data_IF_198448771507
#
_entry.id   IF_198448771507
#
_cell.length_a   1.000
_cell.length_b   1.000
_cell.length_c   1.000
_cell.angle_alpha   90.00
_cell.angle_beta   90.00
_cell.angle_gamma   90.00
#
_symmetry.space_group_name_H-M   'P 1'
#
loop_
_entity.id
_entity.type
_entity.pdbx_description
1 polymer ?
#
# COMPACT_ATOMS: atom_id res chain seq x y z
N UNK A 1 -9.56 -12.36 5.06
CA UNK A 1 -9.12 -12.18 3.94
C UNK A 1 -9.77 -10.49 3.25
N UNK A 2 -9.24 -9.74 2.74
CA UNK A 2 -10.14 -8.18 2.33
C UNK A 2 -10.94 -8.57 0.84
N UNK A 3 -12.00 -7.79 0.87
CA UNK A 3 -12.97 -7.93 -0.02
C UNK A 3 -13.57 -6.24 -0.84
N UNK A 4 -13.55 -6.53 -2.14
CA UNK A 4 -13.96 -5.13 -2.13
C UNK A 4 -15.20 -5.57 -3.62
N UNK A 5 -16.37 -5.33 -3.29
CA UNK A 5 -17.55 -5.18 -4.09
C UNK A 5 -17.00 -4.04 -5.28
N UNK A 6 -17.28 -4.51 -6.83
CA UNK A 6 -16.94 -3.47 -7.51
C UNK A 6 -18.15 -4.13 -9.37
N UNK A 7 -19.24 -2.94 -9.33
CA UNK A 7 -20.19 -4.24 -10.37
C UNK A 7 -20.66 -5.23 -10.03
N UNK A 8 -21.42 -4.93 -8.74
CA UNK A 8 -22.15 -6.31 -8.15
C UNK A 8 -21.67 -7.78 -8.68
N UNK A 9 -19.65 -7.71 -8.55
CA UNK A 9 -19.09 -8.53 -8.11
C UNK A 9 -18.08 -8.49 -7.07
N UNK A 10 -17.62 -9.67 -6.30
CA UNK A 10 -16.84 -9.64 -4.91
C UNK A 10 -15.23 -9.80 -5.38
N UNK A 11 -14.49 -9.15 -5.45
CA UNK A 11 -13.15 -9.56 -5.37
C UNK A 11 -12.24 -9.54 -4.26
N UNK A 12 -12.03 -10.31 -4.09
CA UNK A 12 -10.80 -10.87 -2.76
C UNK A 12 -9.70 -10.30 -3.25
N UNK A 13 -8.77 -10.23 -2.14
CA UNK A 13 -7.35 -9.58 -1.81
C UNK A 13 -6.72 -10.01 -1.18
N UNK A 14 -5.24 -10.92 -1.58
CA UNK A 14 -4.95 -11.36 -0.72
C UNK A 14 -3.23 -10.62 -0.05
N UNK A 15 -2.70 -10.51 0.66
CA UNK A 15 -1.51 -9.48 0.98
C UNK A 15 -0.70 -10.97 1.24
N UNK A 16 -0.44 -11.74 0.42
CA UNK A 16 0.77 -12.77 1.22
C UNK A 16 2.26 -12.71 0.08
N UNK A 17 2.82 -13.54 0.11
CA UNK A 17 4.35 -13.50 -0.40
C UNK A 17 4.38 -13.04 -1.94
N UNK A 18 3.48 -13.87 -2.95
CA UNK A 18 2.78 -13.02 -4.20
C UNK A 18 2.87 -11.86 -4.07
N UNK A 19 2.07 -11.25 -3.63
CA UNK A 19 1.63 -9.93 -3.39
C UNK A 19 3.29 -9.18 -2.81
N UNK A 20 3.78 -9.46 -2.18
CA UNK A 20 4.74 -8.97 -1.57
C UNK A 20 5.85 -8.91 -2.66
N UNK A 21 6.03 -9.81 -3.06
CA UNK A 21 7.04 -9.63 -4.62
C UNK A 21 6.63 -8.95 -5.78
N UNK A 22 5.32 -8.93 -5.78
CA UNK A 22 4.74 -7.66 -6.82
C UNK A 22 5.23 -6.28 -6.87
N UNK A 23 4.63 -5.78 -5.29
CA UNK A 23 4.87 -3.95 -4.56
C UNK A 23 6.54 -4.52 -4.81
N UNK A 24 7.41 -4.97 -4.37
CA UNK A 24 8.47 -4.61 -4.24
C UNK A 24 9.54 -4.28 -5.65
N UNK A 25 9.39 -5.04 -6.53
CA UNK A 25 9.38 -5.29 -7.49
C UNK A 25 9.14 -3.72 -8.27
N UNK A 26 8.12 -3.13 -8.01
CA UNK A 26 7.86 -1.82 -8.47
C UNK A 26 9.17 -0.42 -8.35
N UNK A 27 9.36 -1.02 -6.89
CA UNK A 27 10.90 0.01 -6.41
C UNK A 27 11.92 -0.15 -6.90
N UNK A 28 12.44 -1.37 -7.17
CA UNK A 28 13.49 -2.18 -7.75
C UNK A 28 14.06 -1.76 -8.91
N UNK A 29 13.25 -1.05 -9.93
CA UNK A 29 13.70 -0.84 -11.17
C UNK A 29 14.35 0.47 -11.04
N UNK A 30 13.83 1.31 -10.24
CA UNK A 30 14.83 2.71 -9.65
C UNK A 30 15.75 2.59 -8.80
N UNK A 31 16.23 1.67 -8.31
CA UNK A 31 16.89 1.78 -7.37
C UNK A 31 18.48 0.86 -7.84
N UNK A 32 19.54 1.48 -7.28
CA UNK A 32 20.80 1.15 -7.66
C UNK A 32 21.34 -0.04 -7.03
N UNK A 33 22.01 -1.03 -7.79
CA UNK A 33 22.21 -2.34 -7.42
C UNK A 33 23.31 -2.15 -5.84
N UNK A 34 24.03 -1.21 -6.16
CA UNK A 34 25.27 -1.19 -5.07
C UNK A 34 25.03 -0.85 -3.48
N UNK A 35 23.51 -0.61 -3.48
CA UNK A 35 23.02 -0.09 -1.57
C UNK A 35 23.12 -1.36 -0.86
N UNK A 36 23.00 -2.53 -1.63
CA UNK A 36 22.71 -3.73 -1.01
C UNK A 36 21.40 -3.83 -0.85
N UNK A 37 20.53 -2.71 -0.57
CA UNK A 37 19.31 -2.51 0.60
C UNK A 37 18.11 -2.81 -0.16
N UNK A 38 18.08 -3.97 -1.52
CA UNK A 38 16.79 -4.36 -2.20
C UNK A 38 15.79 -4.76 -1.30
N UNK A 39 16.26 -5.53 0.13
CA UNK A 39 14.91 -6.03 0.91
C UNK A 39 13.88 -5.08 1.09
N UNK A 40 12.53 -5.39 0.88
CA UNK A 40 11.40 -4.49 1.08
C UNK A 40 11.76 -2.79 0.96
N UNK A 41 12.41 -2.56 -0.01
CA UNK A 41 12.62 -0.94 -0.25
C UNK A 41 11.40 -0.72 -0.62
N UNK A 42 10.42 -1.58 -1.37
CA UNK A 42 9.22 -1.60 -2.60
C UNK A 42 7.84 -0.89 -1.55
N UNK A 43 8.30 -2.42 -0.43
CA UNK A 43 7.21 -2.13 0.52
C UNK A 43 6.87 -0.86 1.50
N UNK A 44 8.29 -0.51 1.99
CA UNK A 44 8.60 0.59 2.56
C UNK A 44 7.88 1.88 2.10
N UNK A 45 8.59 1.98 0.87
CA UNK A 45 7.74 3.18 -0.05
C UNK A 45 6.28 3.37 -0.31
N UNK A 46 5.79 2.08 -0.42
CA UNK A 46 4.32 1.98 -0.79
C UNK A 46 3.52 2.04 0.39
N UNK A 47 3.65 1.95 1.60
CA UNK A 47 3.57 1.65 3.07
C UNK A 47 3.46 3.80 3.01
N UNK A 48 4.77 4.29 2.66
CA UNK A 48 4.65 5.73 2.87
C UNK A 48 3.75 6.34 2.03
N UNK A 49 3.29 6.02 0.64
CA UNK A 49 2.49 6.40 -0.22
C UNK A 49 1.08 6.10 0.22
N UNK A 50 0.96 5.12 0.60
CA UNK A 50 -0.07 5.08 1.03
C UNK A 50 -0.90 5.53 2.25
N UNK A 51 -0.01 5.74 3.18
CA UNK A 51 -0.09 6.91 4.51
C UNK A 51 0.08 8.29 3.69
N UNK A 52 0.14 8.95 2.89
CA UNK A 52 0.34 10.46 2.04
C UNK A 52 -0.75 10.23 1.17
N UNK A 53 -1.72 9.13 1.09
CA UNK A 53 -2.86 8.89 -0.02
C UNK A 53 -2.35 9.31 -1.28
N UNK A 54 -1.27 8.52 -1.78
CA UNK A 54 -1.22 8.55 -3.24
C UNK A 54 -2.34 7.27 -3.92
N UNK A 55 -3.13 7.79 -4.44
CA UNK A 55 -4.39 6.83 -5.30
C UNK A 55 -3.35 6.03 -6.38
N UNK A 56 -2.17 6.32 -7.41
CA UNK A 56 -1.88 5.56 -8.35
C UNK A 56 -1.52 4.18 -7.26
N UNK A 57 -0.50 4.22 -6.74
CA UNK A 57 -0.06 3.05 -5.55
C UNK A 57 -1.16 2.60 -4.53
N UNK A 58 -2.41 3.05 -4.41
CA UNK A 58 -3.37 2.10 -3.69
C UNK A 58 -3.90 1.39 -5.01
N UNK A 59 -4.07 1.72 -6.18
CA UNK A 59 -4.75 1.01 -7.18
C UNK A 59 -3.25 -0.26 -7.61
N UNK A 60 -1.87 0.15 -7.48
CA UNK A 60 -1.45 -0.77 -8.05
C UNK A 60 -1.11 -1.92 -6.56
N UNK A 61 -1.18 -1.89 -5.45
CA UNK A 61 -1.38 -2.31 -4.18
C UNK A 61 -2.16 -3.41 -4.41
N UNK A 62 -3.27 -3.06 -4.98
CA UNK A 62 -5.25 -3.82 -4.85
C UNK A 62 -4.86 -4.87 -6.36
N UNK A 63 -4.33 -4.16 -7.29
CA UNK A 63 -4.21 -5.23 -8.26
C UNK A 63 -3.52 -6.40 -8.12
N UNK A 64 -1.96 -5.90 -6.85
CA UNK A 64 -0.90 -6.92 -7.12
C UNK A 64 -1.71 -8.05 -5.96
N UNK A 65 -2.25 -7.64 -4.75
CA UNK A 65 -3.48 -8.30 -3.84
C UNK A 65 -4.21 -9.50 -4.17
N UNK A 66 -5.27 -8.95 -5.79
CA UNK A 66 -5.90 -9.62 -6.26
C UNK A 66 -5.26 -10.67 -7.80
N UNK A 67 -4.13 -10.50 -7.89
CA UNK A 67 -3.26 -11.02 -8.93
C UNK A 67 -3.16 -12.58 -9.06
N UNK A 68 -3.70 -13.56 -7.35
CA UNK A 68 -3.64 -14.52 -7.86
C UNK A 68 -4.78 -15.34 -7.22
N UNK A 69 -5.59 -14.33 -7.29
CA UNK A 69 -7.39 -14.85 -6.66
C UNK A 69 -8.31 -14.51 -8.00
N UNK A 70 -9.68 -15.24 -7.92
CA UNK A 70 -10.69 -15.29 -8.75
C UNK A 70 -12.04 -14.63 -7.90
N UNK A 71 -12.34 -14.22 -8.44
CA UNK A 71 -12.42 -13.59 -10.16
C UNK A 71 -11.51 -12.55 -10.00
N UNK A 72 -10.69 -12.27 -11.15
CA UNK A 72 -9.52 -11.54 -11.59
C UNK A 72 -9.90 -10.03 -11.71
N UNK A 73 -9.95 -9.43 -10.91
CA UNK A 73 -9.40 -7.47 -11.37
C UNK A 73 -9.08 -7.01 -12.29
N UNK A 74 -9.74 -6.62 -13.22
CA UNK A 74 -8.90 -5.49 -14.00
C UNK A 74 -8.28 -4.23 -13.92
N UNK A 75 -7.69 -3.12 -14.44
CA UNK A 75 -7.15 -2.18 -13.84
C UNK A 75 -8.67 -1.16 -14.90
N UNK A 76 -8.66 -1.34 -15.53
CA UNK A 76 -10.03 -0.45 -16.21
C UNK A 76 -11.63 -0.83 -14.93
N UNK A 77 -11.66 -1.56 -14.63
CA UNK A 77 -12.95 -1.71 -13.92
C UNK A 77 -12.38 -0.83 -12.42
N UNK A 78 -11.01 -0.99 -11.71
CA UNK A 78 -10.70 -1.11 -10.61
C UNK A 78 -10.77 1.30 -11.24
N UNK A 79 -9.83 1.44 -12.13
CA UNK A 79 -10.36 2.90 -12.76
C UNK A 79 -11.16 3.53 -12.05
N UNK A 80 -12.83 2.56 -13.09
CA UNK A 80 -14.03 3.23 -12.77
C UNK A 80 -14.62 3.69 -11.17
N UNK A 81 -14.11 2.53 -10.44
CA UNK A 81 -14.53 2.39 -9.34
C UNK A 81 -13.74 3.51 -8.20
N UNK A 82 -12.78 3.78 -8.35
CA UNK A 82 -12.00 4.33 -7.85
C UNK A 82 -12.02 6.17 -8.31
N UNK A 83 -12.82 6.53 -9.73
CA UNK A 83 -12.90 7.66 -10.11
C UNK A 83 -14.70 7.68 -9.73
N UNK A 84 -15.28 6.94 -9.31
CA UNK A 84 -16.93 7.10 -8.54
C UNK A 84 -16.73 7.80 -7.84
N UNK A 85 -17.63 9.16 -7.46
CA UNK A 85 -17.61 9.93 -6.52
C UNK A 85 -18.53 8.66 -5.53
N UNK A 86 -19.16 8.41 -5.36
CA UNK A 86 -19.64 7.58 -4.26
C UNK A 86 -18.67 6.58 -3.76
N UNK A 87 -17.07 6.12 -4.12
CA UNK A 87 -16.60 5.80 -3.70
C UNK A 87 -15.96 6.37 -2.44
N UNK A 88 -15.85 5.79 -1.39
CA UNK A 88 -15.28 6.76 -0.33
C UNK A 88 -13.29 6.63 -0.39
N UNK A 89 -12.46 7.00 -1.37
CA UNK A 89 -11.53 6.56 -1.30
C UNK A 89 -10.47 7.02 0.21
N UNK A 90 -10.79 7.23 0.86
CA UNK A 90 -9.72 7.72 2.65
C UNK A 90 -10.40 6.73 3.31
N UNK A 91 -11.38 6.11 3.33
CA UNK A 91 -11.92 5.02 3.99
C UNK A 91 -10.99 3.54 3.46
N UNK A 92 -11.06 3.27 2.14
CA UNK A 92 -10.18 2.44 1.49
C UNK A 92 -8.83 2.31 1.36
N UNK A 93 -7.98 3.57 1.82
CA UNK A 93 -6.46 3.83 2.68
C UNK A 93 -6.70 3.31 3.58
N UNK A 94 -7.35 3.70 4.51
CA UNK A 94 -7.39 3.20 5.73
C UNK A 94 -7.54 1.64 6.04
N UNK A 95 -8.60 1.24 5.10
CA UNK A 95 -8.40 -0.19 5.22
C UNK A 95 -7.18 -1.22 4.84
N UNK A 96 -7.03 -0.71 3.77
CA UNK A 96 -5.43 -1.37 3.33
C UNK A 96 -4.41 -0.97 4.26
N UNK A 97 -4.48 -0.15 4.82
CA UNK A 97 -3.11 -0.05 5.57
C UNK A 97 -3.47 -0.78 7.00
N UNK A 98 -5.12 -1.09 7.34
CA UNK A 98 -5.55 -1.77 8.53
C UNK A 98 -5.54 -3.43 8.35
N UNK A 99 -5.30 -3.95 6.79
CA UNK A 99 -5.23 -5.27 6.83
C UNK A 99 -3.64 -5.06 6.40
N UNK A 100 -2.73 -4.53 6.03
CA UNK A 100 -1.14 -4.01 6.01
C UNK A 100 -0.74 -4.48 7.63
N UNK A 101 -1.15 -4.12 8.59
CA UNK A 101 -1.28 -4.36 10.05
C UNK A 101 -1.01 -5.79 10.92
N UNK A 102 -2.03 -6.61 9.95
CA UNK A 102 -2.87 -7.90 10.29
C UNK A 102 -1.81 -8.77 9.45
N UNK A 103 -0.81 -7.97 8.36
CA UNK A 103 -1.06 -9.29 7.71
C UNK A 103 0.62 -9.75 8.06
N UNK A 104 0.76 -11.06 7.67
CA UNK A 104 2.72 -11.52 8.57
C UNK A 104 3.52 -10.95 7.32
N UNK A 105 3.01 -10.54 6.21
CA UNK A 105 4.06 -10.39 5.40
C UNK A 105 4.54 -8.91 5.18
N UNK A 106 3.18 -7.76 5.70
CA UNK A 106 3.50 -6.40 5.96
C UNK A 106 3.72 -5.90 7.06
N UNK A 107 3.06 -6.58 8.40
CA UNK A 107 2.74 -5.94 9.49
C UNK A 107 4.00 -5.21 10.27
N UNK A 108 5.64 -5.82 10.15
CA UNK A 108 6.51 -5.89 10.90
C UNK A 108 7.20 -4.39 9.95
N UNK A 109 6.99 -4.45 8.53
CA UNK A 109 7.55 -3.34 8.22
C UNK A 109 6.56 -1.88 8.15
N UNK A 110 4.85 -2.46 8.18
CA UNK A 110 4.38 -1.18 8.77
C UNK A 110 4.44 -0.40 9.89
N UNK A 111 5.19 -1.18 11.04
CA UNK A 111 5.15 -0.92 12.20
C UNK A 111 6.87 -0.06 12.35
N UNK A 112 7.78 -0.59 11.38
CA UNK A 112 8.96 0.47 11.62
C UNK A 112 8.62 1.51 10.82
N UNK A 113 7.90 1.42 9.78
CA UNK A 113 7.67 2.61 9.40
C UNK A 113 6.82 4.02 9.68
N UNK A 114 5.51 3.40 10.51
CA UNK A 114 4.98 4.37 11.76
C UNK A 114 6.19 4.80 12.25
N UNK A 115 7.10 3.93 13.27
CA UNK A 115 7.74 4.45 14.21
C UNK A 115 8.56 5.74 13.23
N UNK A 116 9.14 5.48 12.81
CA UNK A 116 9.67 6.03 11.85
C UNK A 116 9.43 7.77 11.40
N UNK A 117 8.04 7.93 10.89
CA UNK A 117 7.00 9.01 10.46
C UNK A 117 6.58 9.88 12.07
N UNK A 118 6.12 8.58 12.92
CA UNK A 118 6.45 9.84 14.26
C UNK A 118 7.30 10.54 14.74
N UNK A 119 8.90 9.70 14.79
CA UNK A 119 9.72 10.68 14.69
C UNK A 119 9.95 11.73 14.37
N UNK A 120 10.09 11.44 12.66
CA UNK A 120 10.47 12.78 11.86
C UNK A 120 9.37 13.43 12.04
N UNK A 121 8.44 13.25 12.68
CA UNK A 121 7.07 14.26 13.09
C UNK A 121 7.23 15.38 14.54
N UNK A 122 8.00 14.11 15.53
CA UNK A 122 8.54 14.93 16.15
C UNK A 122 9.30 15.85 16.69
N UNK A 123 10.49 15.48 15.57
CA UNK A 123 11.80 16.29 15.78
C UNK A 123 11.55 17.83 14.90
N UNK A 124 10.24 17.59 13.89
CA UNK A 124 9.49 18.64 12.93
C UNK A 124 8.86 19.53 13.83
N UNK A 125 8.16 18.52 14.92
CA UNK A 125 7.66 19.76 16.09
C UNK A 125 8.50 20.52 17.03
N UNK A 126 9.67 19.75 17.32
CA UNK A 126 10.52 20.44 18.32
C UNK A 126 11.06 21.45 17.81
N UNK A 127 11.90 21.27 16.10
CA UNK A 127 12.05 22.67 15.58
C UNK A 127 11.81 23.55 15.20
N UNK A 128 9.98 23.27 15.25
CA UNK A 128 9.54 24.32 14.96
C UNK A 128 9.26 25.36 16.33
N UNK A 129 8.80 24.26 17.62
CA UNK A 129 9.01 25.47 19.05
C UNK A 129 9.98 25.81 19.19
N UNK A 130 11.50 25.67 18.18
CA UNK A 130 12.41 26.23 18.73
C UNK A 130 12.88 27.78 18.33
N UNK A 131 11.74 27.85 17.00
CA UNK A 131 11.94 28.90 16.05
C UNK A 131 10.69 30.20 16.43
#
# INVERSE_FOLDING_TARGET
>A
MFELTINDKVYPFRFGMGSLREINKRVEMTFDEDTGAKRNIGLYYTIIDLMDGVLETLEDVLLAANQGEQPRLQRTALDAYLEDENTDVDQLFADVLDFFERANCTKSTLTKVREFVEKRQAEQAEQAAQN
#
